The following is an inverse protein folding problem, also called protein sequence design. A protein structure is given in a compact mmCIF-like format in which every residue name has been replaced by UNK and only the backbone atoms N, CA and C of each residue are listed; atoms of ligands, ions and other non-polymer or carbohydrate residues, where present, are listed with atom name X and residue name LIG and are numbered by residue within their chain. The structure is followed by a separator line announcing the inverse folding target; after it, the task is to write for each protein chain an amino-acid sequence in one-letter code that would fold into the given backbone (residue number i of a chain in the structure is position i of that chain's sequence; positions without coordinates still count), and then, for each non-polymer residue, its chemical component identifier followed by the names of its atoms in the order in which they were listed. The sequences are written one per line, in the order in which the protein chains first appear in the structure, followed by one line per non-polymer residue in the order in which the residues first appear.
data_IF_327086025791
#
_entry.id   IF_327086025791
#
_cell.length_a   1.000
_cell.length_b   1.000
_cell.length_c   1.000
_cell.angle_alpha   90.00
_cell.angle_beta   90.00
_cell.angle_gamma   90.00
#
_symmetry.space_group_name_H-M   'P 1'
#
loop_
_entity.id
_entity.type
_entity.pdbx_description
1 polymer ?
#
# COMPACT_ATOMS: atom_id res chain seq x y z
N UNK A 1 -31.09 -21.87 0.51
CA UNK A 1 -31.24 -21.77 -1.52
C UNK A 1 -29.76 -22.18 -1.98
N UNK A 2 -29.18 -23.06 -1.81
CA UNK A 2 -27.44 -23.21 -2.35
C UNK A 2 -27.79 -23.00 -4.05
N UNK A 3 -26.97 -22.09 -4.34
CA UNK A 3 -26.04 -21.92 -5.66
C UNK A 3 -25.94 -23.13 -5.83
N UNK A 4 -25.58 -23.81 -7.49
CA UNK A 4 -25.11 -25.03 -7.92
C UNK A 4 -24.27 -24.86 -7.81
N UNK A 5 -23.60 -26.13 -7.67
CA UNK A 5 -21.87 -26.36 -7.82
C UNK A 5 -22.38 -27.46 -9.32
N UNK A 6 -22.01 -26.15 -10.53
CA UNK A 6 -21.41 -28.07 -11.51
C UNK A 6 -19.64 -27.36 -11.76
N UNK A 7 -19.23 -28.43 -11.18
CA UNK A 7 -17.19 -28.72 -11.94
C UNK A 7 -17.69 -29.76 -12.41
N UNK A 8 -18.36 -29.87 -13.76
CA UNK A 8 -18.27 -31.55 -14.56
C UNK A 8 -17.02 -30.99 -15.79
N UNK A 9 -15.88 -31.67 -15.53
CA UNK A 9 -14.72 -31.69 -15.77
C UNK A 9 -15.03 -32.25 -17.52
N UNK A 10 -15.76 -32.00 -18.15
CA UNK A 10 -15.66 -32.98 -19.65
C UNK A 10 -15.24 -31.90 -20.83
N UNK A 11 -14.40 -32.22 -21.64
CA UNK A 11 -13.43 -31.96 -22.66
C UNK A 11 -14.73 -30.77 -24.08
N UNK A 12 -15.85 -30.37 -23.62
CA UNK A 12 -16.47 -29.07 -24.00
C UNK A 12 -15.73 -28.05 -23.94
N UNK A 13 -15.29 -27.41 -25.38
CA UNK A 13 -15.26 -25.82 -25.21
C UNK A 13 -16.36 -25.37 -24.79
N UNK A 14 -16.36 -25.02 -23.36
CA UNK A 14 -17.37 -23.60 -23.55
C UNK A 14 -17.28 -22.34 -24.27
N UNK A 15 -17.68 -22.37 -25.10
CA UNK A 15 -17.92 -21.25 -26.23
C UNK A 15 -18.52 -19.84 -25.68
N UNK A 16 -19.04 -20.07 -24.74
CA UNK A 16 -19.95 -18.86 -23.79
C UNK A 16 -20.13 -19.13 -22.14
N UNK A 17 -20.10 -18.23 -21.52
CA UNK A 17 -20.58 -18.05 -20.50
C UNK A 17 -21.75 -17.18 -19.88
N UNK A 18 -22.24 -17.65 -19.10
CA UNK A 18 -23.53 -16.43 -18.53
C UNK A 18 -23.18 -15.69 -17.55
N UNK A 19 -23.58 -14.20 -17.49
CA UNK A 19 -22.75 -13.78 -16.79
C UNK A 19 -24.08 -12.69 -16.08
N UNK A 20 -23.54 -12.25 -15.08
CA UNK A 20 -24.40 -11.00 -14.01
C UNK A 20 -24.24 -9.80 -15.24
N UNK A 21 -25.12 -8.71 -15.54
CA UNK A 21 -24.72 -7.37 -16.38
C UNK A 21 -23.68 -6.83 -15.35
N UNK A 22 -23.64 -6.81 -14.16
CA UNK A 22 -23.25 -5.95 -13.33
C UNK A 22 -21.42 -6.81 -12.83
N UNK A 23 -21.21 -8.12 -13.61
CA UNK A 23 -20.05 -8.74 -13.22
C UNK A 23 -18.80 -8.26 -13.46
N UNK A 24 -18.49 -7.47 -12.39
CA UNK A 24 -16.99 -6.99 -11.99
C UNK A 24 -15.52 -7.89 -12.86
N UNK A 25 -15.77 -8.93 -13.15
CA UNK A 25 -14.67 -9.55 -13.92
C UNK A 25 -15.25 -9.70 -15.35
N UNK A 26 -16.10 -9.07 -15.73
CA UNK A 26 -16.26 -8.79 -17.17
C UNK A 26 -15.02 -7.53 -17.48
N UNK A 27 -14.75 -6.71 -17.01
CA UNK A 27 -13.80 -5.98 -17.07
C UNK A 27 -13.10 -5.55 -15.90
N UNK A 28 -11.72 -6.51 -15.71
CA UNK A 28 -10.86 -5.75 -14.59
C UNK A 28 -9.79 -5.26 -15.28
N UNK A 29 -9.91 -4.05 -14.54
CA UNK A 29 -8.15 -3.29 -15.05
C UNK A 29 -7.00 -3.28 -13.93
N UNK A 30 -6.23 -3.33 -15.08
CA UNK A 30 -4.87 -3.63 -14.49
C UNK A 30 -4.16 -2.48 -14.14
N UNK A 31 -3.76 -1.60 -13.25
CA UNK A 31 -3.17 -0.69 -12.82
C UNK A 31 -1.98 -1.12 -12.11
N UNK A 32 -0.56 -0.33 -12.25
CA UNK A 32 0.12 -0.36 -11.14
C UNK A 32 0.35 1.06 -10.24
N UNK A 33 0.51 1.13 -8.99
CA UNK A 33 0.59 1.80 -8.07
C UNK A 33 2.24 2.38 -7.24
N UNK A 34 2.39 3.48 -7.77
CA UNK A 34 3.83 3.46 -6.84
C UNK A 34 3.84 4.83 -6.71
N UNK A 35 4.46 4.75 -5.43
CA UNK A 35 4.83 6.00 -4.54
C UNK A 35 6.41 6.66 -5.30
N UNK A 36 5.90 7.94 -4.87
CA UNK A 36 7.40 9.37 -5.46
C UNK A 36 7.65 9.18 -3.92
N UNK A 37 8.91 8.60 -3.84
CA UNK A 37 10.08 9.04 -2.42
C UNK A 37 11.17 9.25 -2.47
N UNK A 38 12.08 9.49 -1.77
CA UNK A 38 13.28 9.64 -2.12
C UNK A 38 14.38 8.91 -3.11
N UNK A 39 15.21 9.64 -3.86
CA UNK A 39 15.74 10.84 -4.20
C UNK A 39 14.44 11.42 -4.73
N UNK A 40 13.47 10.52 -5.80
CA UNK A 40 13.01 11.46 -6.76
C UNK A 40 11.85 12.47 -5.97
N UNK A 41 10.87 12.10 -5.00
CA UNK A 41 10.45 13.04 -4.03
C UNK A 41 11.05 14.59 -3.75
N UNK A 42 11.98 14.50 -3.37
CA UNK A 42 13.07 15.71 -3.29
C UNK A 42 13.91 16.58 -4.40
N UNK A 43 13.27 15.74 -5.51
CA UNK A 43 13.85 16.52 -6.92
C UNK A 43 13.31 17.87 -7.34
N UNK A 44 13.75 18.92 -7.09
CA UNK A 44 13.03 20.51 -7.23
C UNK A 44 12.37 20.45 -8.72
N UNK A 45 11.26 20.79 -8.52
CA UNK A 45 10.17 20.51 -9.45
C UNK A 45 10.92 22.06 -10.20
N UNK A 46 10.62 21.67 -11.44
CA UNK A 46 11.24 23.01 -12.77
C UNK A 46 12.30 23.46 -12.54
N UNK A 47 13.41 22.46 -12.24
CA UNK A 47 14.94 22.35 -12.31
C UNK A 47 15.22 22.26 -13.37
N UNK A 48 16.58 22.05 -14.44
CA UNK A 48 17.34 21.80 -15.26
C UNK A 48 17.01 20.13 -15.32
N UNK A 49 17.37 19.36 -14.41
CA UNK A 49 17.34 17.84 -13.79
C UNK A 49 15.85 17.89 -13.98
N UNK A 50 14.73 18.27 -13.29
CA UNK A 50 13.16 17.74 -13.18
C UNK A 50 12.77 17.49 -14.71
N UNK A 51 13.39 19.08 -15.14
CA UNK A 51 12.59 18.56 -16.86
C UNK A 51 13.24 18.12 -17.32
N UNK A 52 14.87 18.19 -17.13
CA UNK A 52 15.35 16.79 -18.75
C UNK A 52 14.97 15.83 -18.69
N UNK A 53 15.12 15.45 -17.02
CA UNK A 53 14.59 13.70 -16.64
C UNK A 53 13.25 13.41 -16.83
N UNK A 54 12.04 14.06 -17.10
CA UNK A 54 10.94 13.64 -17.81
C UNK A 54 10.28 13.95 -18.94
N UNK A 55 11.93 14.62 -19.44
CA UNK A 55 11.44 14.78 -21.18
C UNK A 55 12.54 14.29 -22.65
N UNK A 56 12.13 12.60 -22.28
CA UNK A 56 12.56 11.38 -23.05
C UNK A 56 12.94 12.02 -24.45
N UNK A 57 11.86 12.65 -25.23
CA UNK A 57 12.35 13.86 -26.35
C UNK A 57 13.38 14.32 -26.49
N UNK A 58 13.48 15.29 -25.32
CA UNK A 58 14.62 16.52 -25.59
C UNK A 58 16.20 15.94 -25.15
N UNK A 59 16.08 14.68 -24.16
CA UNK A 59 17.00 13.72 -23.90
C UNK A 59 17.36 13.12 -25.77
N UNK A 60 16.36 13.01 -25.95
CA UNK A 60 16.72 12.23 -27.61
C UNK A 60 17.39 13.04 -28.44
N UNK A 61 17.04 14.43 -28.24
CA UNK A 61 17.56 15.65 -29.41
C UNK A 61 18.77 15.37 -29.21
N UNK A 62 19.70 15.66 -27.93
CA UNK A 62 20.68 15.98 -27.55
C UNK A 62 21.50 14.77 -27.60
N UNK A 63 21.24 13.26 -27.67
CA UNK A 63 21.78 12.09 -28.08
C UNK A 63 22.03 11.84 -29.61
N UNK A 64 20.87 12.24 -30.16
CA UNK A 64 21.29 11.95 -31.64
C UNK A 64 21.91 13.10 -32.68
N UNK A 65 22.30 14.02 -31.35
CA UNK A 65 23.14 14.95 -32.47
C UNK A 65 24.67 14.29 -32.79
N UNK A 66 25.14 14.18 -34.16
CA UNK A 66 26.34 13.66 -34.78
C UNK A 66 27.23 14.32 -34.77
N UNK A 67 27.23 15.71 -34.41
CA UNK A 67 28.53 16.65 -34.23
C UNK A 67 28.15 17.48 -32.83
N UNK A 68 29.82 17.96 -32.27
CA UNK A 68 30.15 18.64 -31.00
C UNK A 68 29.05 20.31 -31.05
N UNK A 69 29.06 20.38 -32.26
CA UNK A 69 28.54 21.49 -32.82
C UNK A 69 27.02 21.63 -32.81
N UNK A 70 26.58 20.65 -33.31
CA UNK A 70 25.04 20.22 -33.47
C UNK A 70 24.76 19.82 -32.17
N UNK A 71 25.30 18.87 -30.69
CA UNK A 71 25.02 18.64 -29.60
C UNK A 71 24.87 20.17 -28.49
N UNK A 72 25.62 21.12 -29.04
CA UNK A 72 25.92 22.31 -28.13
C UNK A 72 24.77 23.20 -28.39
N UNK A 73 24.21 23.52 -30.22
CA UNK A 73 23.08 23.96 -30.50
C UNK A 73 21.49 23.41 -29.93
N UNK A 74 21.70 22.06 -29.75
CA UNK A 74 20.18 21.75 -29.14
C UNK A 74 20.65 21.69 -27.88
N UNK A 75 21.27 21.60 -26.64
CA UNK A 75 21.67 22.13 -25.32
C UNK A 75 21.23 23.58 -25.34
N UNK A 76 21.50 24.29 -26.16
CA UNK A 76 21.18 25.60 -26.11
C UNK A 76 19.57 25.98 -26.24
N UNK A 77 18.92 25.31 -27.09
CA UNK A 77 17.68 25.44 -27.88
C UNK A 77 16.51 24.94 -26.37
N UNK A 78 16.89 23.72 -25.88
CA UNK A 78 16.42 22.93 -24.88
C UNK A 78 16.79 23.88 -23.35
N UNK A 79 17.81 24.46 -23.56
CA UNK A 79 18.05 25.42 -22.24
C UNK A 79 17.29 26.88 -22.46
N UNK A 80 16.99 27.40 -23.36
CA UNK A 80 16.10 28.68 -24.16
C UNK A 80 14.78 27.89 -23.44
N UNK A 81 14.02 26.79 -23.75
CA UNK A 81 12.89 26.73 -23.45
C UNK A 81 12.73 26.35 -21.95
N UNK A 82 13.31 25.45 -21.25
CA UNK A 82 13.58 25.60 -19.91
C UNK A 82 14.19 26.88 -19.10
N UNK A 83 14.25 28.00 -19.62
CA UNK A 83 14.96 29.06 -19.01
C UNK A 83 15.80 29.01 -18.16
N UNK A 84 16.55 28.21 -18.32
CA UNK A 84 17.99 28.02 -17.98
C UNK A 84 19.25 28.22 -18.45
N UNK A 85 20.57 28.04 -18.20
CA UNK A 85 21.71 28.38 -18.49
C UNK A 85 22.27 26.75 -19.37
N UNK A 86 23.05 27.27 -20.46
CA UNK A 86 23.92 26.01 -21.06
C UNK A 86 24.52 24.81 -20.12
N UNK A 87 25.05 25.56 -19.25
CA UNK A 87 25.76 24.52 -18.06
C UNK A 87 24.86 24.35 -17.01
N UNK A 88 23.45 24.70 -16.19
CA UNK A 88 22.78 24.10 -15.42
C UNK A 88 22.48 22.97 -16.82
N UNK A 89 22.07 22.60 -18.02
CA UNK A 89 21.32 21.30 -18.57
C UNK A 89 22.76 20.41 -18.60
N UNK A 90 24.15 20.73 -18.78
CA UNK A 90 24.98 20.21 -18.74
C UNK A 90 25.44 19.56 -17.53
N UNK A 91 25.06 20.11 -16.27
CA UNK A 91 24.80 19.47 -15.12
C UNK A 91 23.79 18.21 -14.91
N UNK A 92 22.70 19.01 -15.41
CA UNK A 92 21.81 18.07 -15.13
C UNK A 92 21.85 17.05 -15.81
N UNK A 93 22.37 16.61 -17.11
CA UNK A 93 22.58 15.87 -18.29
C UNK A 93 23.79 14.93 -17.61
N UNK A 94 24.54 15.58 -16.55
CA UNK A 94 25.56 14.37 -16.10
C UNK A 94 25.13 13.81 -14.93
N UNK A 95 23.87 14.18 -13.85
CA UNK A 95 23.23 14.40 -12.98
C UNK A 95 22.54 12.54 -13.82
N UNK A 96 21.93 12.66 -14.17
CA UNK A 96 21.04 11.87 -15.22
C UNK A 96 21.67 10.70 -15.90
N UNK A 97 22.60 10.70 -16.24
CA UNK A 97 24.00 9.66 -16.35
C UNK A 97 24.81 9.33 -15.47
N UNK A 98 24.92 9.99 -14.27
CA UNK A 98 25.23 8.88 -13.30
C UNK A 98 24.01 8.34 -11.71
N UNK A 99 22.81 8.42 -12.50
CA UNK A 99 21.75 7.47 -12.18
C UNK A 99 20.82 8.68 -11.30
N UNK A 100 21.43 10.01 -10.89
CA UNK A 100 20.00 10.49 -10.39
C UNK A 100 18.82 11.55 -11.55
N UNK A 101 17.64 10.96 -10.32
CA UNK A 101 17.20 10.28 -9.27
C UNK A 101 17.57 9.22 -8.88
N UNK A 102 16.48 7.73 -9.90
CA UNK A 102 17.25 6.80 -9.95
C UNK A 102 16.84 6.50 -11.39
N UNK A 103 16.98 7.46 -12.18
CA UNK A 103 17.42 7.29 -13.94
C UNK A 103 18.27 5.93 -14.42
N UNK A 104 17.65 5.30 -15.19
CA UNK A 104 17.87 3.74 -15.37
C UNK A 104 17.96 2.29 -14.18
N UNK A 105 17.76 2.62 -13.14
CA UNK A 105 17.62 2.11 -12.04
C UNK A 105 16.16 0.77 -12.64
N UNK A 106 17.11 -0.20 -12.35
CA UNK A 106 15.78 -1.49 -12.74
C UNK A 106 15.42 -1.81 -11.25
N UNK A 107 14.22 -2.19 -10.50
CA UNK A 107 13.96 -2.48 -9.12
C UNK A 107 13.00 -3.57 -9.29
N UNK A 108 13.18 -5.05 -8.35
CA UNK A 108 12.46 -5.77 -8.32
C UNK A 108 11.01 -5.31 -7.61
N UNK A 109 9.65 -6.48 -7.82
CA UNK A 109 8.21 -5.46 -7.01
C UNK A 109 8.92 -5.63 -5.13
N UNK A 110 9.67 -6.50 -5.14
CA UNK A 110 10.13 -6.41 -3.87
C UNK A 110 11.08 -5.13 -2.87
N UNK A 111 11.52 -4.55 -4.29
CA UNK A 111 12.80 -3.59 -3.91
C UNK A 111 12.23 -2.29 -3.69
N UNK A 112 11.05 -2.36 -4.59
CA UNK A 112 10.31 -1.05 -4.55
C UNK A 112 9.79 -0.89 -3.18
N UNK A 113 9.05 -2.03 -2.65
CA UNK A 113 8.28 -2.05 -1.37
C UNK A 113 9.35 -1.98 -0.24
N UNK A 114 10.41 -2.41 -0.12
CA UNK A 114 11.42 -2.59 1.00
C UNK A 114 11.61 -0.81 0.83
N UNK A 115 12.31 -0.34 -0.77
CA UNK A 115 12.49 1.40 -1.02
C UNK A 115 11.75 2.09 -0.32
N UNK A 116 9.50 2.11 -0.23
CA UNK A 116 9.18 2.50 0.54
C UNK A 116 8.89 2.92 1.62
N UNK A 117 9.17 1.11 2.31
CA UNK A 117 9.18 1.47 3.99
C UNK A 117 10.18 1.74 4.24
N UNK A 118 11.48 1.55 3.79
CA UNK A 118 12.68 2.61 4.50
C UNK A 118 12.38 3.86 4.20
N UNK A 119 11.76 4.41 3.30
CA UNK A 119 11.37 6.12 3.08
C UNK A 119 10.96 6.46 4.06
N UNK A 120 9.63 5.75 4.40
CA UNK A 120 9.12 6.09 6.03
C UNK A 120 9.66 6.24 7.05
N UNK A 121 10.86 4.93 7.15
CA UNK A 121 11.61 5.41 8.58
C UNK A 121 12.29 6.31 8.58
N UNK A 122 13.30 6.78 7.73
CA UNK A 122 14.07 7.99 7.19
C UNK A 122 13.77 8.80 7.96
N UNK A 123 14.12 9.68 8.67
CA UNK A 123 14.07 11.07 9.20
C UNK A 123 14.57 11.87 8.16
N UNK A 124 13.60 12.67 7.37
CA UNK A 124 14.53 13.56 6.37
C UNK A 124 14.87 14.91 6.65
N UNK A 125 15.97 14.85 6.74
CA UNK A 125 16.05 16.49 6.96
C UNK A 125 15.95 17.39 6.21
N UNK A 126 15.44 18.71 6.69
CA UNK A 126 15.36 19.83 5.66
C UNK A 126 14.05 19.77 4.51
N UNK A 127 13.12 19.05 4.89
CA UNK A 127 11.97 18.74 3.99
C UNK A 127 11.53 20.41 3.74
N UNK A 128 10.75 20.38 2.67
CA UNK A 128 10.17 21.56 1.94
C UNK A 128 8.53 21.01 1.65
N UNK A 129 8.28 22.02 2.25
CA UNK A 129 6.44 21.93 1.72
C UNK A 129 5.68 21.67 0.94
N UNK A 130 6.65 21.45 0.19
CA UNK A 130 6.27 21.15 -1.93
C UNK A 130 7.25 20.10 -2.59
N UNK A 131 7.94 19.05 -1.64
CA UNK A 131 8.19 17.69 -1.72
C UNK A 131 7.01 16.88 -2.14
N UNK A 132 7.25 16.07 -2.91
CA UNK A 132 6.17 15.07 -3.23
C UNK A 132 6.24 14.14 -2.13
N UNK A 133 7.14 14.09 -1.04
CA UNK A 133 6.71 13.02 0.29
C UNK A 133 7.14 14.42 1.28
N UNK A 134 6.25 14.12 2.33
CA UNK A 134 6.83 15.11 3.38
C UNK A 134 6.32 14.08 5.12
N UNK A 135 7.11 13.65 5.33
CA UNK A 135 6.93 12.68 6.97
C UNK A 135 7.11 13.68 7.93
N UNK A 136 6.65 13.48 9.18
CA UNK A 136 7.00 13.86 10.25
C UNK A 136 6.98 12.64 11.37
N UNK A 137 8.37 12.27 11.73
CA UNK A 137 8.38 11.14 12.82
C UNK A 137 7.50 11.45 14.29
N UNK A 138 6.87 10.63 14.67
CA UNK A 138 6.03 10.87 15.87
C UNK A 138 6.14 10.14 16.83
N UNK A 139 7.35 9.23 16.70
CA UNK A 139 7.18 7.86 17.52
C UNK A 139 7.79 8.29 18.64
N UNK A 140 8.62 9.43 18.86
CA UNK A 140 9.12 9.52 20.51
C UNK A 140 7.32 9.72 21.13
N UNK A 141 6.85 10.46 20.78
CA UNK A 141 5.54 11.26 21.58
C UNK A 141 4.48 10.33 21.54
N UNK A 142 4.70 9.41 20.75
CA UNK A 142 3.84 8.25 20.69
C UNK A 142 4.27 7.07 21.86
N UNK A 143 5.29 6.82 22.14
CA UNK A 143 6.36 6.27 23.17
C UNK A 143 6.19 6.72 24.06
N UNK A 144 6.24 7.79 24.31
CA UNK A 144 6.34 8.73 26.11
C UNK A 144 4.77 8.27 25.89
N UNK A 145 3.21 8.04 25.65
CA UNK A 145 2.63 7.44 26.11
C UNK A 145 2.35 6.48 27.15
N UNK A 146 3.50 5.89 26.60
CA UNK A 146 3.37 4.99 27.42
C UNK A 146 4.07 4.55 28.93
N UNK A 147 5.07 5.67 29.18
CA UNK A 147 5.64 6.35 30.13
C UNK A 147 4.46 6.77 31.71
N UNK A 148 3.26 7.56 31.05
CA UNK A 148 2.20 8.18 31.73
C UNK A 148 1.81 7.19 32.45
N UNK A 149 1.50 7.68 34.06
CA UNK A 149 1.71 6.95 34.98
C UNK A 149 -0.13 6.93 35.31
N UNK A 150 -0.34 7.76 34.53
CA UNK A 150 -2.36 7.56 34.48
C UNK A 150 -2.82 6.58 33.81
N UNK A 151 -1.78 5.85 32.82
CA UNK A 151 -2.23 5.19 31.34
C UNK A 151 -2.43 3.50 32.30
N UNK A 152 -3.11 3.05 32.12
CA UNK A 152 -3.91 1.77 32.31
C UNK A 152 -3.00 0.62 31.60
N UNK A 153 -2.20 -0.40 32.17
CA UNK A 153 -1.36 -1.49 31.46
C UNK A 153 -2.10 -1.76 29.83
N UNK A 154 -3.77 -2.27 29.81
CA UNK A 154 -3.81 -2.35 28.75
C UNK A 154 -2.77 -1.18 27.71
N UNK A 155 -3.43 0.21 27.74
CA UNK A 155 -3.14 1.22 26.59
C UNK A 155 -1.74 0.91 26.69
N UNK A 156 -1.39 1.12 27.70
CA UNK A 156 0.79 0.82 27.84
C UNK A 156 0.91 -0.46 26.36
N UNK A 157 -0.13 -1.97 26.65
CA UNK A 157 0.48 -2.45 25.44
C UNK A 157 -0.04 -2.22 24.29
N UNK A 158 -0.72 -1.40 24.25
CA UNK A 158 -1.12 -0.67 23.19
C UNK A 158 0.01 -0.08 21.98
N UNK A 159 0.34 1.08 22.92
CA UNK A 159 1.77 1.34 22.53
C UNK A 159 2.72 0.87 22.21
N UNK A 160 3.13 0.18 23.02
CA UNK A 160 4.26 -0.78 22.84
C UNK A 160 4.42 -1.57 21.93
N UNK A 161 2.95 -1.95 21.65
CA UNK A 161 2.74 -2.83 20.74
C UNK A 161 3.33 -2.19 18.86
N UNK A 162 3.33 -0.92 18.26
CA UNK A 162 3.43 0.05 17.62
C UNK A 162 4.47 0.68 17.92
N UNK A 163 5.38 0.40 17.17
CA UNK A 163 7.39 0.33 17.27
C UNK A 163 7.26 1.85 16.46
N UNK A 164 6.61 2.00 15.25
CA UNK A 164 6.73 3.51 14.75
C UNK A 164 5.09 4.07 14.55
N UNK A 165 5.28 5.42 14.67
CA UNK A 165 4.18 6.33 14.24
C UNK A 165 4.40 7.33 13.77
N UNK A 166 3.95 7.49 11.87
CA UNK A 166 4.82 8.36 10.83
C UNK A 166 3.56 9.39 10.41
N UNK A 167 3.41 10.35 10.71
CA UNK A 167 2.50 11.44 10.02
C UNK A 167 3.13 11.92 8.86
N UNK A 168 1.91 11.44 7.59
CA UNK A 168 2.36 11.31 6.03
C UNK A 168 1.04 12.73 5.70
N UNK A 169 2.11 13.78 5.95
CA UNK A 169 1.06 15.01 5.73
C UNK A 169 1.28 15.38 3.91
N UNK A 170 1.66 15.16 2.91
CA UNK A 170 1.99 14.77 1.65
C UNK A 170 3.01 13.17 1.49
N UNK A 171 1.72 13.14 0.41
CA UNK A 171 2.45 11.87 -0.56
C UNK A 171 2.13 12.02 -1.83
N UNK A 172 2.74 11.66 -2.45
CA UNK A 172 2.78 12.04 -4.59
C UNK A 172 2.65 10.08 -4.46
N UNK A 173 1.59 9.88 -5.79
CA UNK A 173 1.40 8.40 -5.76
C UNK A 173 1.23 8.88 -7.67
N UNK A 174 2.11 7.41 -8.38
CA UNK A 174 1.63 7.33 -9.78
C UNK A 174 0.76 6.37 -10.02
N UNK A 175 -0.31 6.78 -10.71
CA UNK A 175 -1.12 5.16 -10.71
C UNK A 175 -1.38 4.94 -12.75
N UNK A 176 -0.47 4.25 -12.97
CA UNK A 176 -0.19 3.62 -14.47
C UNK A 176 -1.14 2.61 -14.68
N UNK A 177 -1.89 2.78 -15.71
CA UNK A 177 -2.69 1.86 -16.07
C UNK A 177 -2.04 0.75 -17.26
N UNK A 178 -2.01 -0.49 -17.07
CA UNK A 178 -0.89 -1.62 -17.37
C UNK A 178 -1.75 -2.00 -18.94
N UNK A 179 -2.99 -2.04 -18.56
CA UNK A 179 -4.24 -2.71 -19.34
C UNK A 179 -5.32 -3.28 -18.41
N UNK A 180 -6.26 -4.02 -19.44
CA UNK A 180 -7.23 -4.93 -18.61
C UNK A 180 -7.23 -6.11 -18.58
N UNK A 181 -7.81 -7.16 -17.74
CA UNK A 181 -8.47 -8.75 -18.20
C UNK A 181 -9.83 -8.82 -18.34
N UNK A 182 -10.21 -10.46 -18.80
CA UNK A 182 -11.71 -10.29 -18.74
C UNK A 182 -11.93 -11.87 -17.81
N UNK A 183 -12.78 -11.63 -17.56
CA UNK A 183 -13.25 -13.36 -16.71
C UNK A 183 -12.45 -14.08 -16.18
N UNK A 184 -11.19 -13.25 -15.47
CA UNK A 184 -9.96 -14.11 -14.66
C UNK A 184 -8.92 -14.51 -15.70
N UNK A 185 -9.49 -14.20 -16.63
CA UNK A 185 -7.94 -14.56 -18.06
C UNK A 185 -6.73 -13.94 -17.70
N UNK A 186 -5.99 -14.74 -18.01
CA UNK A 186 -4.25 -14.66 -17.49
C UNK A 186 -3.73 -13.36 -18.77
N UNK A 187 -4.85 -13.26 -19.74
CA UNK A 187 -4.05 -12.63 -20.94
C UNK A 187 -4.19 -11.12 -20.36
N UNK A 188 -3.44 -10.18 -20.28
CA UNK A 188 -3.81 -8.44 -20.28
C UNK A 188 -3.76 -8.32 -21.24
N UNK A 189 -4.93 -7.77 -22.08
CA UNK A 189 -4.87 -6.41 -22.99
C UNK A 189 -3.97 -5.62 -22.64
N UNK A 190 -2.95 -4.98 -23.32
CA UNK A 190 -2.63 -3.47 -23.14
C UNK A 190 -3.39 -2.51 -23.54
N UNK A 191 -3.06 -1.10 -23.58
CA UNK A 191 -3.70 0.13 -23.72
C UNK A 191 -3.30 0.27 -24.75
N UNK A 192 -2.21 -0.06 -25.61
CA UNK A 192 -1.97 0.17 -26.36
C UNK A 192 -2.51 -0.78 -27.83
N UNK A 193 -3.10 -1.01 -28.17
CA UNK A 193 -3.76 -1.75 -29.28
C UNK A 193 -2.65 -1.83 -30.77
N UNK A 194 -2.08 -0.87 -30.94
CA UNK A 194 -1.27 -1.25 -31.99
C UNK A 194 0.18 -1.79 -31.35
N UNK A 195 0.65 -1.33 -30.41
CA UNK A 195 1.76 -2.08 -30.19
C UNK A 195 2.82 -1.49 -30.69
N UNK A 196 2.95 -0.04 -30.65
CA UNK A 196 3.93 1.14 -31.41
C UNK A 196 4.73 1.88 -30.02
N UNK A 197 3.88 2.16 -29.04
CA UNK A 197 3.97 2.58 -27.91
C UNK A 197 5.21 2.89 -27.22
N UNK A 198 5.95 3.12 -26.21
CA UNK A 198 6.97 3.13 -25.39
C UNK A 198 6.80 3.76 -23.87
N UNK A 199 5.43 4.14 -24.06
CA UNK A 199 5.07 4.36 -22.71
C UNK A 199 4.01 3.74 -22.25
N UNK A 200 3.61 4.20 -20.77
CA UNK A 200 2.03 3.84 -20.22
C UNK A 200 1.48 4.81 -20.02
N UNK A 201 -0.25 4.94 -19.99
CA UNK A 201 -0.84 6.42 -19.80
C UNK A 201 -0.52 6.20 -18.36
N UNK A 202 -0.47 7.32 -17.21
CA UNK A 202 -0.11 7.46 -15.62
C UNK A 202 -1.28 8.67 -15.54
N UNK A 203 -1.80 8.62 -14.18
CA UNK A 203 -2.45 9.63 -13.40
C UNK A 203 -1.30 9.91 -12.43
N UNK A 204 -1.09 11.34 -11.85
CA UNK A 204 -0.36 11.50 -10.59
C UNK A 204 -1.43 11.83 -9.70
N UNK A 205 -1.25 11.09 -8.32
CA UNK A 205 -2.21 11.32 -7.04
C UNK A 205 -1.64 12.22 -6.15
N UNK A 206 -2.31 12.92 -5.50
CA UNK A 206 -1.56 13.69 -3.88
C UNK A 206 -2.73 13.21 -2.98
N UNK A 207 -1.97 13.29 -1.42
CA UNK A 207 -2.52 12.95 -0.60
C UNK A 207 -1.81 12.70 0.81
N UNK A 208 -2.09 12.44 1.68
CA UNK A 208 -1.51 12.35 2.89
C UNK A 208 -1.87 10.62 3.77
N UNK A 209 -1.50 10.56 4.70
CA UNK A 209 -1.58 9.41 5.57
C UNK A 209 -1.21 9.27 6.83
N UNK A 210 -1.36 8.12 6.95
CA UNK A 210 -0.35 7.39 8.48
C UNK A 210 0.19 6.09 8.12
N UNK A 211 1.25 6.32 8.63
CA UNK A 211 2.34 5.21 8.48
C UNK A 211 2.78 4.52 10.00
N UNK A 212 2.54 3.58 10.32
CA UNK A 212 3.14 2.32 11.73
C UNK A 212 3.82 1.35 11.38
N UNK A 213 4.67 0.99 12.17
CA UNK A 213 4.99 -0.32 11.77
C UNK A 213 4.67 -1.03 13.40
N UNK A 214 4.59 -2.55 13.58
CA UNK A 214 4.55 -3.02 14.75
C UNK A 214 5.56 -3.16 15.25
N UNK A 215 5.63 -3.79 16.66
CA UNK A 215 7.16 -4.33 17.02
C UNK A 215 7.19 -5.40 17.04
N UNK A 216 8.30 -5.57 16.12
CA UNK A 216 8.99 -6.96 15.33
C UNK A 216 9.32 -8.57 16.62
N UNK A 217 10.01 -7.68 17.27
CA UNK A 217 10.14 -8.89 18.34
C UNK A 217 8.79 -9.91 19.56
N UNK A 218 8.31 -8.62 19.64
CA UNK A 218 6.52 -9.44 19.72
C UNK A 218 5.53 -10.08 18.94
N UNK A 219 5.88 -9.66 17.46
CA UNK A 219 5.45 -10.33 16.52
C UNK A 219 5.74 -11.63 16.51
N UNK A 220 7.26 -11.41 16.34
CA UNK A 220 7.73 -13.19 15.88
C UNK A 220 7.71 -13.75 17.23
N UNK A 221 7.90 -13.55 18.50
CA UNK A 221 7.00 -14.18 19.63
C UNK A 221 5.13 -14.84 19.15
N UNK A 222 4.52 -14.09 19.01
CA UNK A 222 3.23 -14.01 18.71
C UNK A 222 3.21 -15.10 17.56
N UNK A 223 3.91 -14.96 16.55
CA UNK A 223 3.68 -15.64 15.24
C UNK A 223 4.41 -17.05 15.58
N UNK A 224 5.26 -17.15 16.60
CA UNK A 224 5.73 -18.82 16.83
C UNK A 224 4.71 -19.27 17.42
N UNK A 225 3.70 -18.54 18.15
CA UNK A 225 2.50 -19.23 18.95
C UNK A 225 2.11 -20.80 18.19
N UNK A 226 1.60 -21.56 18.80
CA UNK A 226 1.46 -22.87 18.19
C UNK A 226 -0.29 -22.30 17.93
N UNK A 227 -1.12 -21.93 18.83
CA UNK A 227 -2.73 -21.28 18.30
C UNK A 227 -2.92 -20.93 17.21
N UNK A 228 -2.11 -20.09 17.21
CA UNK A 228 -1.82 -18.95 16.11
C UNK A 228 -1.17 -19.74 14.81
N UNK A 229 -0.21 -20.41 14.44
CA UNK A 229 0.43 -21.44 13.48
C UNK A 229 -0.97 -21.97 13.49
N UNK A 230 -1.37 -23.30 14.41
CA UNK A 230 -2.76 -23.67 13.94
C UNK A 230 -3.32 -23.12 13.12
N UNK A 231 -3.86 -22.29 13.25
CA UNK A 231 -5.12 -21.18 12.96
C UNK A 231 -4.97 -20.86 11.26
N UNK A 232 -3.67 -20.37 11.02
CA UNK A 232 -3.05 -20.30 9.62
C UNK A 232 -3.14 -21.81 8.62
N UNK A 233 -2.15 -22.66 9.60
CA UNK A 233 -2.52 -23.93 9.04
C UNK A 233 -3.62 -24.42 8.59
N UNK A 234 -5.12 -24.08 9.28
CA UNK A 234 -5.86 -24.46 8.90
C UNK A 234 -6.69 -23.96 7.44
N UNK A 235 -6.04 -22.85 7.30
CA UNK A 235 -6.29 -22.51 5.82
C UNK A 235 -5.31 -22.82 4.80
N UNK A 236 -4.13 -23.02 4.81
CA UNK A 236 -3.19 -23.45 3.86
C UNK A 236 -3.87 -24.83 2.58
N UNK A 237 -4.69 -25.96 2.78
CA UNK A 237 -5.40 -26.22 1.44
C UNK A 237 -6.36 -25.51 0.90
N UNK A 238 -6.93 -24.07 1.30
CA UNK A 238 -7.66 -23.58 0.80
C UNK A 238 -6.90 -22.50 0.11
N UNK A 239 -6.22 -22.19 0.34
CA UNK A 239 -4.70 -21.18 0.20
C UNK A 239 -4.22 -21.44 -1.23
N UNK A 240 -3.99 -23.05 -1.37
CA UNK A 240 -3.73 -24.32 -2.34
C UNK A 240 -4.69 -24.10 -3.58
N UNK A 241 -5.62 -24.38 -3.12
CA UNK A 241 -6.33 -24.55 -4.35
C UNK A 241 -7.22 -23.33 -4.63
N UNK A 242 -6.94 -22.31 -4.23
CA UNK A 242 -7.39 -20.97 -5.00
C UNK A 242 -6.32 -20.22 -5.74
N UNK A 243 -5.16 -20.88 -6.13
CA UNK A 243 -4.37 -20.47 -7.22
C UNK A 243 -3.37 -19.17 -6.66
N UNK A 244 -4.04 -18.73 -5.35
CA UNK A 244 -3.48 -17.70 -5.48
C UNK A 244 -2.24 -16.99 -5.13
N UNK A 245 -1.01 -16.65 -6.36
CA UNK A 245 0.45 -16.47 -6.16
C UNK A 245 0.54 -15.09 -5.96
N UNK A 246 1.26 -14.49 -5.00
CA UNK A 246 1.83 -12.96 -4.87
C UNK A 246 0.55 -12.37 -4.75
N UNK A 247 0.68 -11.11 -4.07
CA UNK A 247 1.46 -10.25 -2.99
C UNK A 247 0.78 -11.01 -1.55
N UNK A 248 -0.01 -11.93 -1.52
CA UNK A 248 -0.71 -12.37 -0.55
C UNK A 248 -0.21 -13.89 0.02
N UNK A 249 1.15 -13.71 1.11
CA UNK A 249 1.70 -14.68 1.48
C UNK A 249 0.39 -15.41 2.71
N UNK A 250 0.09 -16.16 2.74
CA UNK A 250 -0.40 -16.87 3.77
C UNK A 250 0.44 -17.10 5.24
N UNK A 251 0.37 -16.29 5.88
CA UNK A 251 1.27 -15.76 7.08
C UNK A 251 0.42 -15.14 8.17
N UNK A 252 0.79 -15.04 9.48
CA UNK A 252 -0.18 -14.99 10.87
C UNK A 252 0.56 -13.43 10.49
N UNK A 253 1.14 -12.89 10.43
CA UNK A 253 1.89 -11.65 9.98
C UNK A 253 1.03 -11.19 9.07
N UNK A 254 1.23 -11.33 7.81
CA UNK A 254 0.44 -10.45 7.02
C UNK A 254 -1.39 -10.45 7.32
N UNK A 255 -1.67 -11.32 7.73
CA UNK A 255 -3.47 -11.50 8.08
C UNK A 255 -3.32 -10.25 9.43
N UNK A 256 -2.77 -10.74 10.43
CA UNK A 256 -2.65 -9.43 11.28
C UNK A 256 -2.32 -8.18 10.56
N UNK A 257 -1.40 -7.72 10.16
CA UNK A 257 -1.32 -6.31 9.43
C UNK A 257 -2.73 -5.95 8.37
N UNK A 258 -2.80 -7.19 7.46
CA UNK A 258 -4.37 -6.73 6.72
C UNK A 258 -5.33 -6.81 7.37
N UNK A 259 -5.87 -7.16 8.64
CA UNK A 259 -6.67 -7.18 9.12
C UNK A 259 -7.01 -5.83 10.26
N UNK A 260 -5.69 -5.67 10.63
CA UNK A 260 -5.27 -4.17 11.40
C UNK A 260 -5.91 -3.46 10.86
N UNK A 261 -5.29 -3.38 9.82
CA UNK A 261 -5.36 -2.02 8.32
C UNK A 261 -6.72 -1.93 8.31
N UNK A 262 -7.70 -3.20 7.67
CA UNK A 262 -9.12 -2.91 7.83
C UNK A 262 -9.71 -2.34 8.63
N UNK A 263 -9.71 -2.68 10.17
CA UNK A 263 -10.17 -2.21 11.17
C UNK A 263 -9.68 -0.61 11.42
N UNK A 264 -8.42 -0.13 11.16
CA UNK A 264 -8.41 0.96 12.00
C UNK A 264 -8.86 1.96 10.40
N UNK A 265 -8.74 1.57 9.18
CA UNK A 265 -9.33 2.27 8.46
C UNK A 265 -10.74 2.61 8.28
N UNK A 266 -11.56 1.61 8.99
CA UNK A 266 -13.25 1.23 9.12
C UNK A 266 -13.44 1.84 10.56
N UNK A 267 -12.70 2.53 11.28
CA UNK A 267 -12.03 3.56 12.35
C UNK A 267 -12.24 4.74 12.19
N UNK A 268 -11.12 4.76 11.20
CA UNK A 268 -10.53 6.14 10.75
C UNK A 268 -12.00 6.76 9.45
N UNK A 269 -12.55 6.18 8.89
CA UNK A 269 -14.20 6.21 8.22
C UNK A 269 -15.19 7.19 9.31
N UNK A 270 -15.41 5.91 11.03
CA UNK A 270 -16.36 6.87 11.63
C UNK A 270 -16.02 7.81 12.09
N UNK A 271 -15.16 8.47 12.22
CA UNK A 271 -14.47 9.14 13.05
C UNK A 271 -14.05 10.14 11.98
N UNK A 272 -12.98 10.20 11.27
CA UNK A 272 -12.50 10.87 10.25
C UNK A 272 -13.44 11.79 8.76
N UNK A 273 -14.71 11.09 8.61
CA UNK A 273 -15.37 11.71 7.54
C UNK A 273 -15.00 11.09 6.23
N UNK A 274 -13.86 10.60 6.41
CA UNK A 274 -13.26 9.83 4.76
C UNK A 274 -14.67 9.00 4.32
N UNK A 275 -14.74 8.79 3.02
CA UNK A 275 -15.43 7.97 2.48
C UNK A 275 -14.73 6.42 2.34
N UNK A 276 -14.98 5.46 2.90
CA UNK A 276 -13.85 4.46 3.12
C UNK A 276 -13.62 3.67 1.61
N UNK A 277 -14.15 3.97 0.59
CA UNK A 277 -13.58 4.18 -1.00
C UNK A 277 -12.81 4.63 -1.43
N UNK A 278 -11.94 5.88 -0.75
CA UNK A 278 -11.16 6.55 -0.11
C UNK A 278 -10.10 6.20 0.40
N UNK A 279 -9.94 5.81 0.92
CA UNK A 279 -8.88 4.50 2.29
C UNK A 279 -8.33 3.85 0.89
N UNK A 280 -7.06 3.82 1.11
CA UNK A 280 -6.47 2.80 1.15
C UNK A 280 -5.65 2.29 1.38
N UNK A 281 -4.79 1.15 2.16
CA UNK A 281 -4.19 0.33 2.66
C UNK A 281 -2.61 0.11 1.83
N UNK A 282 -1.65 -0.05 2.55
CA UNK A 282 -0.27 -0.51 1.83
C UNK A 282 0.28 -1.28 2.73
N UNK A 283 0.39 -2.39 2.55
CA UNK A 283 0.98 -3.55 3.74
C UNK A 283 2.39 -3.89 3.05
N UNK A 284 3.34 -3.10 4.30
CA UNK A 284 5.04 -3.95 4.27
C UNK A 284 4.79 -4.91 4.80
N UNK A 285 5.00 -6.22 4.47
CA UNK A 285 5.28 -7.64 5.18
C UNK A 285 6.14 -8.63 4.51
N UNK A 286 7.65 -8.51 5.23
CA UNK A 286 8.67 -9.21 4.75
C UNK A 286 9.05 -10.13 6.08
N UNK A 287 9.85 -11.48 5.91
CA UNK A 287 10.68 -12.07 7.29
C UNK A 287 11.92 -12.00 6.80
N UNK A 288 12.51 -11.99 5.57
CA UNK A 288 13.41 -12.21 4.92
C UNK A 288 13.92 -11.27 3.37
N UNK A 289 14.92 -10.37 3.03
CA UNK A 289 16.04 -10.53 3.53
C UNK A 289 15.88 -9.59 4.59
N UNK A 290 14.83 -8.12 4.67
CA UNK A 290 14.62 -7.33 5.26
C UNK A 290 13.48 -7.73 6.35
N UNK A 291 12.87 -7.64 7.20
CA UNK A 291 11.83 -7.89 8.34
C UNK A 291 10.89 -6.38 8.28
N UNK A 292 10.01 -6.57 7.38
CA UNK A 292 8.42 -5.69 7.17
C UNK A 292 7.46 -6.13 7.83
N UNK A 293 7.17 -4.82 9.09
CA UNK A 293 5.67 -5.47 9.74
C UNK A 293 4.79 -4.15 9.69
N UNK A 294 4.60 -2.96 8.43
CA UNK A 294 4.04 -1.54 8.55
C UNK A 294 3.23 -1.73 7.61
N UNK A 295 2.24 -0.97 8.06
CA UNK A 295 1.13 -0.59 7.38
C UNK A 295 1.27 1.06 6.83
N UNK A 296 0.54 1.25 6.06
CA UNK A 296 0.19 2.74 5.61
C UNK A 296 -0.94 2.74 4.82
N UNK A 297 -1.88 3.60 5.91
CA UNK A 297 -3.60 3.73 5.49
C UNK A 297 -3.27 5.37 5.12
N UNK A 298 -3.62 5.70 3.39
CA UNK A 298 -3.75 6.63 3.44
C UNK A 298 -4.77 7.20 2.07
N UNK A 299 -4.67 8.34 0.94
CA UNK A 299 -5.70 9.27 0.78
C UNK A 299 -4.56 9.17 -0.23
N UNK A 300 -5.50 9.00 -1.42
CA UNK A 300 -4.53 9.85 -3.03
C UNK A 300 -5.35 10.06 -3.98
N UNK A 301 -6.13 11.36 -4.07
CA UNK A 301 -6.64 11.93 -5.19
C UNK A 301 -5.91 12.78 -6.57
N UNK A 302 -6.57 12.72 -7.58
CA UNK A 302 -6.15 13.73 -8.94
C UNK A 302 -5.87 15.00 -8.62
N UNK A 303 -6.07 15.42 -7.30
CA UNK A 303 -6.23 17.02 -6.72
C UNK A 303 -4.91 17.33 -6.22
N UNK A 304 -3.91 18.58 -6.57
CA UNK A 304 -3.36 19.14 -5.49
C UNK A 304 -3.86 19.60 -4.41
N UNK A 305 -5.13 20.23 -4.71
CA UNK A 305 -6.11 20.74 -3.20
C UNK A 305 -6.61 19.83 -2.59
N UNK A 306 -6.10 18.73 -2.95
CA UNK A 306 -7.47 17.29 -2.51
C UNK A 306 -7.34 16.77 -1.29
N UNK A 307 -6.78 17.02 0.06
CA UNK A 307 -6.67 16.50 0.97
C UNK A 307 -6.44 17.71 2.27
N UNK A 308 -7.79 18.21 3.17
CA UNK A 308 -7.34 19.09 4.05
C UNK A 308 -6.79 19.15 5.04
N UNK A 309 -5.55 18.39 5.83
CA UNK A 309 -4.56 17.44 6.32
C UNK A 309 -5.59 16.98 7.41
N UNK A 310 -6.82 16.54 6.76
CA UNK A 310 -7.26 15.52 8.29
C UNK A 310 -7.05 14.38 8.46
N UNK A 311 -6.55 13.36 7.93
CA UNK A 311 -5.83 11.79 7.82
C UNK A 311 -4.15 12.17 8.66
N UNK A 312 -3.50 12.97 8.19
CA UNK A 312 -2.42 13.18 8.86
C UNK A 312 -2.79 13.65 10.34
N UNK A 313 -3.68 14.32 10.31
CA UNK A 313 -4.37 14.89 11.86
C UNK A 313 -4.45 13.89 12.67
N UNK A 314 -5.42 12.77 12.22
CA UNK A 314 -5.28 11.61 12.66
C UNK A 314 -4.17 10.75 13.74
N UNK A 315 -3.00 11.48 13.11
CA UNK A 315 -1.61 9.86 13.28
C UNK A 315 -1.15 11.38 14.18
N UNK A 316 -1.64 12.37 14.84
CA UNK A 316 -1.36 12.50 16.03
C UNK A 316 -1.48 11.60 17.46
N UNK A 317 -0.35 11.88 18.07
CA UNK A 317 -0.49 10.26 18.77
C UNK A 317 -1.23 10.31 19.65
N UNK A 318 -2.22 11.18 20.32
CA UNK A 318 -3.31 11.05 21.11
C UNK A 318 -4.50 10.33 20.52
N UNK A 319 -4.47 11.04 19.14
CA UNK A 319 -5.65 10.67 18.23
C UNK A 319 -5.73 9.29 17.82
N UNK A 320 -4.10 9.00 17.23
CA UNK A 320 -4.26 7.91 16.61
C UNK A 320 -4.42 6.87 17.67
N UNK A 321 -3.34 7.10 19.06
CA UNK A 321 -3.92 5.92 20.36
C UNK A 321 -5.91 6.20 20.16
N UNK A 322 -6.59 7.12 19.97
CA UNK A 322 -8.01 6.76 20.36
C UNK A 322 -8.44 6.22 19.04
N UNK A 323 -7.89 6.36 18.29
CA UNK A 323 -8.18 5.13 16.73
C UNK A 323 -7.93 3.93 17.03
N UNK A 324 -6.69 3.87 17.10
CA UNK A 324 -6.28 1.93 17.92
C UNK A 324 -7.19 1.22 18.79
N UNK A 325 -7.54 2.28 19.97
CA UNK A 325 -8.06 1.51 21.07
C UNK A 325 -9.83 1.43 20.53
N UNK A 326 -10.10 2.02 19.49
CA UNK A 326 -11.95 1.61 19.34
C UNK A 326 -11.97 0.84 17.94
N UNK A 327 -10.77 0.65 17.13
CA UNK A 327 -10.51 0.01 16.18
C UNK A 327 -9.99 -1.46 16.76
N UNK A 328 -9.87 -1.88 18.30
CA UNK A 328 -9.58 -3.13 18.88
C UNK A 328 -10.93 -3.48 19.71
N UNK A 329 -11.17 -2.61 20.26
CA UNK A 329 -13.06 -2.54 20.60
C UNK A 329 -13.79 -3.26 19.67
N UNK A 330 -13.67 -2.46 18.14
CA UNK A 330 -14.90 -2.95 17.30
C UNK A 330 -14.35 -4.41 17.19
N UNK A 331 -12.94 -4.69 16.42
CA UNK A 331 -12.72 -6.18 16.61
C UNK A 331 -13.51 -6.83 17.54
N UNK A 332 -14.01 -6.65 18.82
CA UNK A 332 -14.47 -7.49 19.29
C UNK A 332 -15.65 -7.81 19.38
N UNK A 333 -16.49 -7.00 18.71
CA UNK A 333 -17.79 -7.50 18.35
C UNK A 333 -18.19 -7.54 17.05
N UNK A 334 -19.33 -8.36 16.37
CA UNK A 334 -19.94 -8.58 15.59
C UNK A 334 -21.22 -9.14 15.51
N UNK A 335 -22.13 -8.27 14.68
CA UNK A 335 -23.46 -8.89 14.63
C UNK A 335 -23.70 -9.98 14.23
N UNK A 336 -23.04 -10.90 13.47
CA UNK A 336 -23.04 -12.10 13.36
C UNK A 336 -23.00 -13.60 13.98
N UNK A 337 -21.83 -13.18 15.33
CA UNK A 337 -21.47 -14.07 16.30
C UNK A 337 -22.45 -14.42 16.53
N UNK A 338 -22.26 -15.94 17.37
CA UNK A 338 -20.67 -17.28 17.16
C UNK A 338 -20.60 -17.57 15.83
N UNK A 339 -21.64 -17.14 14.42
CA UNK A 339 -21.41 -17.79 13.47
C UNK A 339 -20.67 -17.34 12.70
N UNK A 340 -19.57 -15.72 12.47
CA UNK A 340 -18.73 -14.99 12.03
C UNK A 340 -17.48 -15.81 12.52
N UNK A 341 -17.04 -16.01 13.77
CA UNK A 341 -16.16 -16.11 14.54
C UNK A 341 -15.49 -17.43 14.41
N UNK A 342 -16.93 -18.44 14.71
CA UNK A 342 -16.15 -19.67 14.62
C UNK A 342 -16.41 -20.07 13.02
N UNK A 343 -16.47 -20.00 12.08
CA UNK A 343 -17.00 -20.14 10.77
C UNK A 343 -14.87 -20.37 10.29
N UNK A 344 -14.83 -21.26 9.66
CA UNK A 344 -13.92 -22.28 9.04
C UNK A 344 -13.24 -21.26 8.36
N UNK A 345 -14.28 -20.91 6.98
CA UNK A 345 -13.72 -19.97 5.91
C UNK A 345 -14.63 -19.64 4.57
N UNK A 346 -14.75 -18.41 4.67
CA UNK A 346 -15.73 -17.31 4.31
C UNK A 346 -15.02 -16.69 3.07
N UNK A 347 -16.18 -15.90 2.16
CA UNK A 347 -15.28 -14.69 1.27
C UNK A 347 -15.00 -15.64 0.17
N UNK A 348 -14.29 -14.77 -0.45
CA UNK A 348 -13.25 -15.74 -1.83
C UNK A 348 -12.49 -16.32 -1.51
N UNK A 349 -12.73 -17.96 -2.34
CA UNK A 349 -11.74 -18.90 -2.07
C UNK A 349 -11.87 -19.38 -0.40
N UNK A 350 -13.06 -19.21 0.07
CA UNK A 350 -12.87 -19.29 1.46
C UNK A 350 -11.93 -19.13 2.62
N UNK A 351 -10.93 -18.08 2.21
CA UNK A 351 -10.23 -17.56 2.57
C UNK A 351 -9.40 -16.63 3.93
N UNK A 352 -11.17 -16.22 3.82
CA UNK A 352 -11.40 -15.27 5.43
C UNK A 352 -11.71 -16.43 6.55
N UNK A 353 -11.56 -16.24 7.66
CA UNK A 353 -11.94 -16.52 9.16
C UNK A 353 -12.66 -15.51 9.57
N UNK A 354 -13.07 -14.64 10.78
CA UNK A 354 -13.59 -14.13 11.69
C UNK A 354 -14.02 -12.29 10.87
N UNK A 355 -14.17 -12.89 9.52
CA UNK A 355 -14.27 -11.47 8.84
C UNK A 355 -15.04 -11.14 7.39
N UNK A 356 -16.59 -10.41 8.32
CA UNK A 356 -17.41 -10.44 7.06
C UNK A 356 -17.46 -9.10 7.07
N UNK A 357 -18.64 -8.63 6.24
CA UNK A 357 -19.46 -7.23 5.82
C UNK A 357 -19.63 -6.19 6.91
N UNK A 358 -20.12 -7.06 8.21
CA UNK A 358 -20.25 -6.30 9.38
C UNK A 358 -19.26 -5.81 10.20
N UNK A 359 -18.19 -6.64 10.23
CA UNK A 359 -16.88 -6.21 10.96
C UNK A 359 -15.86 -6.00 10.31
N UNK A 360 -15.16 -6.44 9.16
CA UNK A 360 -13.81 -6.29 9.04
C UNK A 360 -13.48 -5.86 7.71
N UNK A 361 -14.83 -6.45 6.40
CA UNK A 361 -14.88 -6.19 5.41
C UNK A 361 -14.36 -4.41 4.82
N UNK A 362 -13.61 -3.56 3.86
CA UNK A 362 -13.85 -2.94 3.39
C UNK A 362 -14.15 -2.41 1.86
N UNK A 363 -14.62 -1.38 1.65
CA UNK A 363 -14.85 -1.18 -0.14
C UNK A 363 -13.32 -2.12 -1.16
N UNK A 364 -13.97 -2.32 -2.09
CA UNK A 364 -12.89 -2.96 -2.97
C UNK A 364 -11.74 -2.15 -3.57
N UNK A 365 -11.81 -0.94 -3.59
CA UNK A 365 -10.53 -0.04 -3.81
C UNK A 365 -9.97 0.47 -3.01
N UNK A 366 -10.10 0.16 -1.58
CA UNK A 366 -9.30 0.54 -0.02
C UNK A 366 -8.31 -0.99 -0.14
N UNK A 367 -8.67 -2.15 -0.40
CA UNK A 367 -7.88 -3.18 -0.69
C UNK A 367 -6.96 -3.92 -1.68
N UNK A 368 -5.78 -3.95 -1.59
CA UNK A 368 -4.94 -4.18 -2.52
C UNK A 368 -4.95 -5.68 -2.60
N UNK A 369 -5.61 -6.30 -1.58
CA UNK A 369 -5.64 -7.66 -1.37
C UNK A 369 -6.88 -8.51 -1.61
N UNK A 370 -7.63 -7.89 -1.89
CA UNK A 370 -9.38 -8.29 -2.50
C UNK A 370 -10.16 -9.00 -1.53
N UNK A 371 -9.75 -8.27 -0.07
CA UNK A 371 -10.69 -8.41 0.97
C UNK A 371 -10.24 -10.57 1.25
N UNK A 372 -8.97 -10.82 1.64
CA UNK A 372 -9.09 -12.21 1.59
C UNK A 372 -7.81 -12.11 2.77
N UNK A 373 -8.06 -13.34 3.37
CA UNK A 373 -6.79 -13.64 4.65
C UNK A 373 -7.05 -12.77 5.51
N UNK A 374 -8.38 -12.61 5.79
CA UNK A 374 -8.82 -11.31 6.94
C UNK A 374 -9.09 -12.43 8.49
N UNK A 375 -8.78 -11.96 9.40
CA UNK A 375 -9.49 -12.61 11.32
C UNK A 375 -9.18 -11.70 11.70
N UNK A 376 -10.36 -11.36 12.35
CA UNK A 376 -10.15 -9.85 13.59
C UNK A 376 -9.38 -11.20 14.51
N UNK A 377 -9.76 -12.32 15.03
CA UNK A 377 -9.34 -13.20 15.90
C UNK A 377 -8.05 -13.08 16.33
N UNK A 378 -7.08 -12.85 15.84
CA UNK A 378 -5.49 -12.66 15.52
C UNK A 378 -5.30 -10.76 16.62
N UNK A 379 -6.44 -10.48 16.10
CA UNK A 379 -6.24 -8.61 16.70
C UNK A 379 -6.93 -8.79 18.07
N UNK A 380 -8.29 -9.35 17.98
CA UNK A 380 -8.58 -9.53 19.60
C UNK A 380 -8.60 -10.23 20.50
N UNK A 381 -7.67 -11.72 20.19
CA UNK A 381 -7.78 -13.14 20.96
C UNK A 381 -8.80 -13.52 21.01
N UNK A 382 -8.40 -14.87 21.93
CA UNK A 382 -9.71 -15.55 22.61
C UNK A 382 -9.27 -15.81 24.10
N UNK A 383 -10.11 -15.78 24.62
CA UNK A 383 -10.03 -16.76 25.80
C UNK A 383 -9.45 -18.18 26.09
N UNK A 384 -9.66 -19.14 25.29
CA UNK A 384 -9.73 -19.97 25.05
C UNK A 384 -8.30 -20.63 24.62
N UNK A 385 -6.99 -19.64 24.46
CA UNK A 385 -5.99 -19.98 24.49
C UNK A 385 -5.65 -19.34 23.08
N UNK A 386 -5.85 -18.49 22.07
CA UNK A 386 -5.47 -17.96 20.78
C UNK A 386 -4.83 -16.44 21.62
N UNK A 387 -3.60 -15.77 22.02
CA UNK A 387 -3.31 -15.08 22.41
C UNK A 387 -3.52 -13.24 21.26
N UNK A 388 -4.19 -12.46 21.70
CA UNK A 388 -4.01 -11.44 20.99
C UNK A 388 -2.91 -10.42 21.13
N UNK A 389 -2.35 -10.14 19.59
CA UNK A 389 -1.24 -9.59 19.48
C UNK A 389 -0.86 -7.90 20.82
N UNK A 390 -2.26 -7.74 20.71
CA UNK A 390 -2.07 -6.22 21.21
C UNK A 390 -2.26 -6.81 22.87
N UNK A 391 -2.35 -7.79 23.54
CA UNK A 391 -2.27 -8.51 24.62
C UNK A 391 -0.93 -8.78 25.28
N UNK A 392 -0.20 -8.89 24.48
CA UNK A 392 1.16 -9.78 25.21
C UNK A 392 1.97 -8.65 25.45
N UNK A 393 3.02 -9.08 26.44
CA UNK A 393 3.72 -7.91 27.23
C UNK A 393 5.33 -7.78 26.31
#
# INVERSE_FOLDING_TARGET
MAPARELSNDGHDQLAQVLAINDTRAYSPVWGLALVIPPESRARKGTAVDRLYRSTQDRRAIDAARTPLARRGQIRTIADTYRCTPEDLEAALLDIAQGYPSYDAVFTPGQLRESEFDAFLEILPDQQPDEDLVTQDQTEVWQALAGDETVGEEVRQLVLGVNRLVRVDRLKAVKVFRGFSRLNGEVVVPPDIVGSSDWLPAVELYGEGIFITLDEDRLSRWGDDEAVNLRVQQLLPRFIQSGRDAPNPLTARFMLLHTLSHLLMRQIEAEGGYPAASLTEVIYCAEAPKRMAGILIHVAVPDIAGSLGGLAEIAEPRRFLGILVRALEHARWCSLDPVCSEHEGQGPGLLNRAACHACALVPEPACEYGNTLLDRVFVKGVDSGLPAFFGMP
#
